data_IF_103948644474
#
_entry.id   IF_103948644474
#
_cell.length_a   1.000
_cell.length_b   1.000
_cell.length_c   1.000
_cell.angle_alpha   90.00
_cell.angle_beta   90.00
_cell.angle_gamma   90.00
#
_symmetry.space_group_name_H-M   'P 1'
#
loop_
_entity.id
_entity.type
_entity.pdbx_description
1 polymer ?
#
# COMPACT_ATOMS: atom_id res chain seq x y z
N UNK A 1 14.62 -18.07 -29.23
CA UNK A 1 14.21 -18.40 -31.30
C UNK A 1 13.14 -18.71 -31.61
N UNK A 2 11.87 -19.66 -30.80
CA UNK A 2 10.54 -19.70 -30.69
C UNK A 2 9.20 -18.70 -30.80
N UNK A 3 9.84 -17.38 -30.53
CA UNK A 3 8.68 -16.14 -30.54
C UNK A 3 8.93 -15.28 -31.81
N UNK A 4 10.62 -16.33 -32.73
CA UNK A 4 9.99 -15.58 -34.50
C UNK A 4 8.79 -15.93 -34.70
N UNK A 5 8.14 -17.47 -34.88
CA UNK A 5 7.14 -17.82 -35.30
C UNK A 5 5.59 -17.32 -35.48
N UNK A 6 5.12 -16.99 -36.06
CA UNK A 6 4.08 -16.37 -36.14
C UNK A 6 2.63 -17.25 -35.29
N UNK A 7 2.63 -18.67 -35.27
CA UNK A 7 2.15 -19.61 -34.69
C UNK A 7 2.77 -20.40 -33.17
N UNK A 8 3.84 -19.70 -32.73
CA UNK A 8 4.58 -20.22 -31.57
C UNK A 8 3.64 -20.18 -30.36
N UNK A 9 3.18 -21.02 -29.43
CA UNK A 9 2.73 -20.50 -28.11
C UNK A 9 3.12 -19.61 -27.37
N UNK A 10 2.78 -18.92 -26.70
CA UNK A 10 2.99 -17.51 -25.67
C UNK A 10 3.61 -18.75 -24.53
N UNK A 11 5.17 -17.83 -24.53
CA UNK A 11 5.27 -18.26 -23.22
C UNK A 11 4.75 -17.78 -22.03
N UNK A 12 4.44 -18.71 -20.89
CA UNK A 12 3.62 -18.18 -19.74
C UNK A 12 2.41 -17.23 -20.10
N UNK A 13 1.93 -17.82 -20.54
CA UNK A 13 0.45 -17.00 -21.45
C UNK A 13 -0.65 -16.70 -20.26
N UNK A 14 -0.55 -17.37 -18.79
CA UNK A 14 -0.71 -16.53 -17.71
C UNK A 14 0.26 -15.61 -17.06
N UNK A 15 1.12 -15.52 -17.58
CA UNK A 15 2.05 -13.92 -16.87
C UNK A 15 2.83 -15.10 -15.96
N UNK A 16 3.50 -14.32 -15.52
CA UNK A 16 4.64 -14.54 -14.35
C UNK A 16 4.78 -13.82 -12.94
N UNK A 17 4.95 -14.19 -12.09
CA UNK A 17 5.34 -13.55 -10.29
C UNK A 17 6.59 -14.12 -9.58
N UNK A 18 6.76 -13.66 -8.82
CA UNK A 18 7.83 -13.93 -7.74
C UNK A 18 7.65 -13.74 -6.45
N UNK A 19 8.36 -14.15 -5.28
CA UNK A 19 8.26 -14.08 -4.20
C UNK A 19 9.59 -13.55 -3.50
N UNK A 20 9.43 -12.49 -2.87
CA UNK A 20 10.59 -11.62 -1.51
C UNK A 20 10.23 -12.32 -0.60
N UNK A 21 11.58 -13.11 0.15
CA UNK A 21 11.19 -13.34 1.68
C UNK A 21 11.93 -12.12 2.51
N UNK A 22 10.95 -11.01 3.28
CA UNK A 22 11.68 -10.20 3.84
C UNK A 22 12.42 -10.42 5.46
N UNK A 23 13.24 -10.08 5.97
CA UNK A 23 14.02 -9.92 6.54
C UNK A 23 14.88 -11.06 6.77
N UNK A 24 15.52 -11.65 5.87
CA UNK A 24 16.22 -13.02 5.78
C UNK A 24 17.65 -12.84 5.09
N UNK A 25 17.88 -11.18 4.74
CA UNK A 25 19.23 -10.12 4.63
C UNK A 25 18.74 -8.89 4.81
N UNK A 26 19.88 -7.78 5.16
CA UNK A 26 19.95 -6.51 5.61
C UNK A 26 19.68 -5.63 4.72
N UNK A 27 19.04 -6.00 2.98
CA UNK A 27 18.45 -5.43 2.32
C UNK A 27 16.97 -4.00 2.77
N UNK A 28 17.44 -2.72 2.85
CA UNK A 28 16.45 -2.11 3.04
C UNK A 28 15.50 -1.93 2.26
N UNK A 29 14.33 -1.11 2.52
CA UNK A 29 12.68 -1.49 2.00
C UNK A 29 13.20 -0.81 0.13
N UNK A 30 14.07 -0.20 0.34
CA UNK A 30 14.35 0.80 -0.89
C UNK A 30 14.85 -0.62 -1.93
N UNK A 31 15.76 -0.65 -1.08
CA UNK A 31 16.29 -1.97 -2.50
C UNK A 31 15.28 -2.97 -2.67
N UNK A 32 14.37 -3.47 -2.28
CA UNK A 32 13.53 -4.53 -2.57
C UNK A 32 12.61 -3.69 -3.48
N UNK A 33 11.69 -2.28 -2.84
CA UNK A 33 10.66 -1.64 -3.89
C UNK A 33 11.51 -1.17 -5.47
N UNK A 34 13.03 -0.67 -5.26
CA UNK A 34 13.11 -0.72 -6.52
C UNK A 34 13.36 -1.94 -7.68
N UNK A 35 14.20 -3.00 -7.00
CA UNK A 35 14.04 -4.45 -7.68
C UNK A 35 12.32 -4.49 -7.89
N UNK A 36 11.46 -4.63 -7.30
CA UNK A 36 10.60 -4.78 -7.55
C UNK A 36 9.86 -4.22 -8.61
N UNK A 37 9.77 -2.55 -9.13
CA UNK A 37 9.85 -2.03 -9.82
C UNK A 37 10.47 -2.21 -11.02
N UNK A 38 11.73 -2.98 -11.36
CA UNK A 38 12.43 -3.16 -12.18
C UNK A 38 11.85 -4.69 -12.58
N UNK A 39 11.65 -5.59 -11.80
CA UNK A 39 10.86 -6.85 -11.94
C UNK A 39 9.74 -6.15 -13.13
N UNK A 40 8.75 -5.36 -12.47
CA UNK A 40 7.47 -4.93 -13.38
C UNK A 40 7.79 -4.20 -14.68
N UNK A 41 8.81 -3.30 -14.86
CA UNK A 41 8.79 -2.67 -15.60
C UNK A 41 9.63 -3.45 -17.10
N UNK A 42 11.03 -4.34 -16.46
CA UNK A 42 11.76 -5.07 -17.43
C UNK A 42 10.93 -6.23 -18.06
N UNK A 43 10.97 -6.76 -17.17
CA UNK A 43 10.49 -8.48 -17.53
C UNK A 43 8.78 -9.10 -16.96
N UNK A 44 8.22 -7.56 -17.20
CA UNK A 44 6.51 -7.42 -17.11
C UNK A 44 5.74 -8.50 -15.94
N UNK A 45 6.65 -8.42 -14.79
CA UNK A 45 5.79 -9.65 -14.12
C UNK A 45 4.47 -9.12 -13.62
N UNK A 46 3.68 -10.02 -13.85
CA UNK A 46 1.91 -9.78 -13.07
C UNK A 46 2.23 -9.30 -11.66
N UNK A 47 2.95 -9.81 -10.78
CA UNK A 47 3.07 -9.73 -8.98
C UNK A 47 4.41 -10.13 -8.31
N UNK A 48 4.79 -9.15 -7.47
CA UNK A 48 6.36 -9.96 -6.30
C UNK A 48 5.09 -9.93 -5.23
N UNK A 49 5.42 -10.98 -4.62
CA UNK A 49 4.75 -11.05 -3.54
C UNK A 49 6.01 -11.35 -2.24
N UNK A 50 5.49 -10.58 -0.93
CA UNK A 50 6.45 -10.32 -0.17
C UNK A 50 5.98 -11.45 1.07
N UNK A 51 6.92 -12.17 2.01
CA UNK A 51 6.94 -12.90 3.00
C UNK A 51 7.37 -12.00 3.97
N UNK A 52 7.03 -11.97 5.15
CA UNK A 52 8.02 -12.10 6.18
C UNK A 52 8.51 -13.70 6.65
N UNK A 53 10.25 -13.27 6.76
CA UNK A 53 10.64 -14.48 7.14
C UNK A 53 10.16 -14.96 8.52
N UNK A 54 10.13 -16.25 8.76
CA UNK A 54 9.37 -16.88 9.60
C UNK A 54 11.07 -17.80 10.11
N UNK A 55 11.85 -17.99 11.73
CA UNK A 55 12.54 -18.61 11.28
C UNK A 55 12.02 -20.25 12.23
N UNK A 56 12.43 -21.52 11.11
CA UNK A 56 11.76 -22.82 11.68
C UNK A 56 13.67 -23.41 11.36
N UNK A 57 14.50 -22.96 11.48
CA UNK A 57 15.81 -23.90 11.26
C UNK A 57 17.21 -22.91 11.98
N UNK A 58 17.53 -23.42 12.99
CA UNK A 58 18.62 -22.87 13.33
C UNK A 58 20.06 -23.27 11.51
N UNK A 59 20.79 -22.01 11.19
CA UNK A 59 21.14 -21.69 10.28
C UNK A 59 22.39 -20.59 10.72
N UNK A 60 23.35 -20.58 10.12
CA UNK A 60 24.69 -19.78 10.82
C UNK A 60 24.48 -18.27 9.47
N UNK A 61 23.68 -18.81 8.35
CA UNK A 61 23.39 -17.83 7.21
C UNK A 61 21.96 -17.06 7.66
N UNK A 62 21.14 -17.49 8.39
CA UNK A 62 19.99 -16.76 8.38
C UNK A 62 20.04 -16.26 10.02
N UNK A 63 18.63 -15.39 10.34
CA UNK A 63 18.67 -14.96 11.45
C UNK A 63 17.91 -15.82 12.67
N UNK A 64 18.51 -15.73 13.61
CA UNK A 64 18.55 -16.85 14.66
C UNK A 64 16.80 -16.99 15.06
N UNK A 65 16.51 -18.41 15.57
CA UNK A 65 15.24 -18.59 15.91
C UNK A 65 14.30 -17.68 16.41
N UNK A 66 14.67 -17.15 17.15
CA UNK A 66 14.30 -16.10 18.39
C UNK A 66 13.80 -14.65 17.66
N UNK A 67 14.26 -14.44 16.53
CA UNK A 67 14.30 -13.67 15.49
C UNK A 67 12.32 -13.24 14.70
N UNK A 68 11.55 -11.95 15.51
CA UNK A 68 10.01 -12.00 15.31
C UNK A 68 9.90 -11.45 13.73
N UNK A 69 9.19 -12.33 13.17
CA UNK A 69 9.04 -12.11 11.99
C UNK A 69 8.64 -10.70 11.27
N UNK A 70 8.96 -9.85 10.58
CA UNK A 70 8.92 -8.95 10.17
C UNK A 70 7.37 -7.96 9.56
N UNK A 71 6.55 -9.00 10.02
CA UNK A 71 4.99 -8.57 9.86
C UNK A 71 4.67 -7.53 9.28
N UNK A 72 5.05 -6.27 9.94
CA UNK A 72 4.34 -4.63 9.37
C UNK A 72 5.14 -4.47 8.25
N UNK A 73 6.98 -5.00 8.24
CA UNK A 73 7.52 -4.64 7.33
C UNK A 73 7.14 -4.85 5.67
N UNK A 74 6.88 -6.33 5.96
CA UNK A 74 6.07 -7.10 4.73
C UNK A 74 4.52 -6.21 4.23
N UNK A 75 3.52 -5.98 5.34
CA UNK A 75 2.51 -5.22 5.31
C UNK A 75 3.01 -3.82 4.40
N UNK A 76 3.62 -2.99 4.70
CA UNK A 76 4.01 -2.02 3.97
C UNK A 76 4.54 -1.88 2.64
N UNK A 77 5.85 -3.07 2.18
CA UNK A 77 6.08 -2.86 1.19
C UNK A 77 4.89 -3.54 0.14
N UNK A 78 3.86 -4.28 0.92
CA UNK A 78 2.43 -4.68 0.10
C UNK A 78 1.64 -2.91 -0.07
N UNK A 79 1.54 -2.36 1.33
CA UNK A 79 1.22 -0.90 0.51
C UNK A 79 2.17 -0.19 -0.68
N UNK A 80 3.49 -0.33 -0.70
CA UNK A 80 4.16 0.41 -1.70
C UNK A 80 4.24 -0.67 -2.69
N UNK A 81 3.96 -1.51 -3.22
CA UNK A 81 3.53 -2.00 -4.22
C UNK A 81 2.31 -1.78 -4.97
N UNK A 82 1.16 -1.66 -4.29
CA UNK A 82 0.02 -0.64 -4.61
C UNK A 82 0.27 0.26 -5.07
N UNK A 83 0.90 1.37 -4.49
CA UNK A 83 1.40 2.54 -5.05
C UNK A 83 2.13 2.87 -6.28
N UNK A 84 3.01 1.55 -6.50
CA UNK A 84 3.69 1.68 -8.10
C UNK A 84 2.79 1.14 -8.62
N UNK A 85 1.84 0.30 -8.91
CA UNK A 85 0.82 -0.53 -9.61
C UNK A 85 -0.13 0.35 -10.10
N UNK A 86 -1.10 1.10 -8.91
CA UNK A 86 -2.16 1.93 -9.40
C UNK A 86 -2.39 3.39 -9.00
N UNK A 87 -1.35 3.67 -8.69
CA UNK A 87 -1.56 5.46 -8.25
C UNK A 87 -0.23 6.43 -9.02
N UNK A 88 0.69 5.23 -9.60
CA UNK A 88 1.71 5.93 -10.65
C UNK A 88 2.66 6.62 -9.93
N UNK A 89 3.04 6.06 -8.88
CA UNK A 89 4.14 6.35 -7.75
C UNK A 89 5.18 5.79 -8.62
N UNK A 90 6.57 6.28 -8.50
CA UNK A 90 7.84 5.37 -8.57
C UNK A 90 8.69 5.10 -6.92
N UNK A 91 9.46 4.16 -7.57
CA UNK A 91 10.05 4.01 -6.29
C UNK A 91 11.09 4.81 -5.48
N UNK A 92 11.70 5.83 -6.38
CA UNK A 92 12.73 6.93 -5.94
C UNK A 92 11.43 7.71 -5.44
N UNK A 93 10.39 7.72 -5.69
CA UNK A 93 9.60 8.57 -4.54
C UNK A 93 9.44 8.47 -3.21
N UNK A 94 8.67 7.36 -3.25
CA UNK A 94 8.57 6.72 -1.81
C UNK A 94 9.39 6.47 -0.70
N UNK A 95 10.39 6.16 -1.41
CA UNK A 95 12.16 6.12 -0.19
C UNK A 95 13.40 6.52 -1.32
N UNK A 96 14.31 7.11 -0.20
CA UNK A 96 15.62 7.88 -0.77
C UNK A 96 16.70 7.15 0.31
N UNK A 97 17.92 7.56 0.03
CA UNK A 97 19.66 7.06 0.74
C UNK A 97 19.04 7.59 2.08
N UNK A 98 18.54 8.85 2.52
CA UNK A 98 18.26 9.18 3.29
C UNK A 98 17.70 8.23 4.50
N UNK A 99 16.20 8.06 3.94
CA UNK A 99 15.00 7.18 4.59
C UNK A 99 14.58 5.69 3.74
N UNK A 100 15.71 5.20 3.49
CA UNK A 100 15.68 3.76 2.74
C UNK A 100 14.89 2.80 3.28
N UNK A 101 13.98 3.22 4.67
CA UNK A 101 13.14 2.23 5.54
C UNK A 101 11.59 2.68 5.46
N UNK A 102 10.67 1.89 5.65
CA UNK A 102 9.37 2.61 5.61
C UNK A 102 9.10 2.80 6.96
N UNK A 103 8.24 4.02 7.29
CA UNK A 103 7.95 4.65 8.95
C UNK A 103 7.02 3.09 9.07
N UNK A 104 6.96 2.60 10.68
CA UNK A 104 5.88 1.05 11.07
C UNK A 104 4.90 2.21 11.17
N UNK A 105 4.67 3.55 11.63
CA UNK A 105 3.27 3.97 12.21
C UNK A 105 2.55 4.68 10.98
N UNK A 106 3.64 4.84 9.73
CA UNK A 106 2.85 5.64 9.03
C UNK A 106 2.61 4.39 7.51
N UNK A 107 0.99 4.50 7.07
CA UNK A 107 1.47 4.15 5.62
C UNK A 107 2.30 4.92 4.52
N UNK A 108 2.56 4.15 3.53
CA UNK A 108 3.69 4.94 2.45
C UNK A 108 3.57 5.96 2.23
N UNK A 109 1.97 6.01 1.86
CA UNK A 109 1.02 7.23 0.89
C UNK A 109 1.21 8.68 2.19
N UNK A 110 0.80 8.04 2.99
CA UNK A 110 0.93 8.98 4.46
C UNK A 110 2.24 9.87 4.58
N UNK A 111 3.09 9.13 4.96
CA UNK A 111 5.00 9.59 4.49
C UNK A 111 4.92 10.20 3.77
N UNK A 112 4.85 9.79 2.48
CA UNK A 112 5.11 10.67 0.90
C UNK A 112 4.62 11.88 0.92
N UNK A 113 2.88 12.21 1.41
CA UNK A 113 2.64 13.36 1.63
C UNK A 113 3.14 14.36 2.90
N UNK A 114 3.29 13.63 3.78
CA UNK A 114 3.96 14.32 5.07
C UNK A 114 5.49 15.30 4.56
N UNK A 115 5.75 14.60 3.85
CA UNK A 115 7.08 14.94 2.99
C UNK A 115 7.07 15.80 1.82
N UNK A 116 5.75 16.15 1.73
CA UNK A 116 5.56 17.04 0.25
C UNK A 116 3.93 17.82 0.70
N UNK A 117 4.28 18.53 1.64
CA UNK A 117 3.32 19.82 2.48
C UNK A 117 2.91 20.19 1.89
N UNK A 118 4.13 20.83 0.77
CA UNK A 118 4.02 21.84 -0.61
C UNK A 118 2.65 21.59 -1.52
N UNK A 119 2.91 20.15 -1.62
CA UNK A 119 1.47 19.81 -2.95
C UNK A 119 -0.03 20.14 -1.96
N UNK A 120 0.05 20.27 -1.02
CA UNK A 120 -1.32 20.65 -0.01
C UNK A 120 -1.41 21.57 0.05
N UNK A 121 -3.03 22.08 0.90
CA UNK A 121 -4.53 21.31 0.22
C UNK A 121 -4.55 21.28 -1.30
N UNK A 122 -5.35 20.15 -1.98
CA UNK A 122 -5.37 19.69 -3.35
C UNK A 122 -7.08 19.99 -3.22
N UNK A 123 -7.16 20.48 -4.02
CA UNK A 123 -8.72 21.25 -4.45
C UNK A 123 -9.32 20.37 -5.37
N UNK A 124 -10.05 19.86 -4.25
CA UNK A 124 -11.10 18.42 -5.51
C UNK A 124 -11.81 18.88 -6.48
N UNK A 125 -12.56 20.00 -6.66
CA UNK A 125 -12.63 20.88 -7.83
C UNK A 125 -12.14 20.46 -9.46
N UNK A 126 -10.86 20.72 -8.83
CA UNK A 126 -9.88 21.46 -10.01
C UNK A 126 -8.84 20.01 -10.91
N UNK A 127 -8.12 19.23 -9.25
CA UNK A 127 -7.14 18.29 -9.38
C UNK A 127 -7.79 17.59 -10.53
N UNK A 128 -6.16 17.07 -11.28
CA UNK A 128 -6.55 16.18 -11.92
C UNK A 128 -6.36 14.90 -11.80
N UNK A 129 -7.02 13.76 -12.24
CA UNK A 129 -6.71 12.06 -11.35
C UNK A 129 -5.55 11.91 -10.95
N UNK A 130 -3.95 12.04 -11.08
CA UNK A 130 -2.65 11.86 -11.00
C UNK A 130 -2.54 12.59 -9.61
N UNK A 131 -2.89 13.69 -9.64
CA UNK A 131 -2.84 14.81 -8.31
C UNK A 131 -3.90 13.98 -7.04
N UNK A 132 -4.89 13.86 -7.52
CA UNK A 132 -6.03 12.82 -6.73
C UNK A 132 -5.49 11.90 -6.28
N UNK A 133 -4.77 11.13 -6.98
CA UNK A 133 -4.28 9.54 -6.47
C UNK A 133 -3.32 9.91 -5.32
N UNK A 134 -2.20 11.25 -5.32
CA UNK A 134 -1.26 11.24 -4.62
C UNK A 134 -1.94 11.90 -2.95
N UNK A 135 -2.94 11.45 -2.87
CA UNK A 135 -3.96 12.30 -1.59
C UNK A 135 -4.18 10.98 -0.50
N UNK A 136 -3.72 11.14 0.53
CA UNK A 136 -4.13 9.91 1.72
C UNK A 136 -5.80 9.78 1.90
N UNK A 137 -6.26 8.50 1.56
CA UNK A 137 -7.07 8.54 1.39
C UNK A 137 -8.30 8.25 0.29
N UNK A 138 -7.52 8.56 -0.39
CA UNK A 138 -8.56 8.68 -2.13
C UNK A 138 -7.13 7.15 -3.24
N UNK A 139 -8.58 6.45 -3.43
CA UNK A 139 -8.01 5.52 -3.49
C UNK A 139 -8.27 5.37 -5.37
N UNK A 140 -7.92 4.86 -6.28
CA UNK A 140 -8.32 4.44 -7.58
C UNK A 140 -9.54 4.95 -7.86
N UNK A 141 -10.39 3.98 -7.62
CA UNK A 141 -11.72 4.35 -7.63
C UNK A 141 -12.31 5.55 -7.24
N UNK A 142 -11.94 5.86 -6.01
CA UNK A 142 -12.38 7.26 -5.64
C UNK A 142 -12.10 8.20 -6.33
N UNK A 143 -10.91 8.21 -6.37
CA UNK A 143 -10.70 9.36 -7.59
C UNK A 143 -11.34 9.74 -9.09
N UNK A 144 -11.54 8.62 -9.63
CA UNK A 144 -12.24 8.05 -10.93
C UNK A 144 -13.77 9.03 -10.33
N UNK A 145 -14.28 8.68 -9.37
CA UNK A 145 -16.00 8.77 -9.05
C UNK A 145 -16.27 10.23 -9.08
N UNK A 146 -14.80 10.67 -8.29
CA UNK A 146 -14.84 12.51 -7.80
C UNK A 146 -14.74 13.15 -9.45
N UNK A 147 -13.79 12.66 -10.47
CA UNK A 147 -13.25 13.47 -11.43
C UNK A 147 -14.81 13.24 -12.40
N UNK A 148 -15.89 12.44 -12.26
CA UNK A 148 -17.38 12.39 -12.98
C UNK A 148 -17.53 12.77 -12.08
N UNK A 149 -18.15 12.88 -10.86
CA UNK A 149 -19.25 13.29 -10.26
C UNK A 149 -18.99 15.10 -10.14
N UNK A 150 -17.82 15.88 -9.98
CA UNK A 150 -17.66 17.21 -10.27
C UNK A 150 -18.32 17.57 -11.52
N UNK A 151 -18.85 17.00 -12.12
CA UNK A 151 -19.19 17.28 -13.82
C UNK A 151 -20.20 17.84 -13.94
N UNK A 152 -20.61 16.78 -12.65
CA UNK A 152 -22.59 17.55 -12.10
C UNK A 152 -22.70 17.86 -11.15
N UNK A 153 -21.68 19.08 -10.36
CA UNK A 153 -22.55 19.61 -9.59
C UNK A 153 -21.04 19.94 -8.41
N UNK A 154 -21.23 20.50 -7.63
CA UNK A 154 -19.98 20.96 -6.53
C UNK A 154 -20.25 19.99 -5.57
N UNK A 155 -18.92 19.45 -5.45
CA UNK A 155 -18.80 19.15 -4.48
C UNK A 155 -18.65 19.07 -2.96
N UNK A 156 -19.21 18.53 -2.02
CA UNK A 156 -18.73 18.86 -0.73
C UNK A 156 -17.94 17.77 0.26
N UNK A 157 -17.30 17.81 1.30
CA UNK A 157 -17.06 16.92 2.06
C UNK A 157 -17.60 15.19 2.72
N UNK A 158 -19.03 15.69 2.48
CA UNK A 158 -20.20 14.20 3.11
C UNK A 158 -20.52 13.66 1.43
N UNK A 159 -20.13 14.19 0.05
CA UNK A 159 -20.03 13.34 -0.90
C UNK A 159 -18.60 12.68 -0.99
N UNK A 160 -17.57 13.78 -0.29
CA UNK A 160 -16.46 12.68 -1.11
C UNK A 160 -16.57 11.29 -0.08
N UNK A 161 -17.21 10.86 1.21
CA UNK A 161 -17.59 9.82 1.69
C UNK A 161 -17.73 8.87 0.79
N UNK A 162 -19.48 9.15 0.30
CA UNK A 162 -20.22 8.46 -0.70
C UNK A 162 -19.62 8.19 -1.65
N UNK A 163 -18.50 8.81 -1.96
CA UNK A 163 -17.63 8.66 -3.39
C UNK A 163 -16.31 7.46 -2.57
N UNK A 164 -16.21 7.02 -1.91
CA UNK A 164 -15.72 5.81 -0.75
C UNK A 164 -14.14 6.41 -0.99
N UNK A 165 -14.19 7.88 -0.57
CA UNK A 165 -12.80 8.36 -0.06
C UNK A 165 -12.72 8.09 1.40
N UNK A 166 -11.98 7.82 2.05
CA UNK A 166 -11.71 7.73 3.54
C UNK A 166 -10.66 9.50 4.04
N UNK A 167 -12.24 9.85 3.97
CA UNK A 167 -12.43 11.07 4.65
C UNK A 167 -11.35 11.10 5.82
N UNK A 168 -11.39 10.46 7.10
CA UNK A 168 -10.47 10.62 8.34
C UNK A 168 -9.37 10.62 8.08
N UNK A 169 -8.63 10.49 6.71
CA UNK A 169 -7.26 10.54 5.99
C UNK A 169 -7.01 12.11 5.53
N UNK A 170 -8.16 12.15 4.33
CA UNK A 170 -8.23 12.64 3.07
C UNK A 170 -8.50 14.07 3.75
N UNK A 171 -9.03 14.65 4.72
CA UNK A 171 -9.40 16.16 4.97
C UNK A 171 -8.07 17.07 5.43
N UNK A 172 -7.19 16.22 5.50
CA UNK A 172 -6.19 17.11 6.23
C UNK A 172 -5.31 17.51 4.71
N UNK A 173 -5.49 17.15 3.58
CA UNK A 173 -4.73 17.12 2.20
C UNK A 173 -5.79 17.78 1.19
N UNK A 174 -7.08 17.99 1.45
CA UNK A 174 -8.26 18.06 0.00
C UNK A 174 -8.83 19.95 0.54
N UNK A 175 -9.19 20.64 -0.31
CA UNK A 175 -10.34 21.46 -0.22
C UNK A 175 -11.60 21.26 -1.15
N UNK A 176 -12.42 21.38 -0.37
CA UNK A 176 -13.74 21.54 -1.28
C UNK A 176 -14.43 23.01 -1.48
N UNK A 177 -14.39 23.40 -2.88
CA UNK A 177 -14.59 24.98 -2.90
C UNK A 177 -13.56 25.89 -2.15
N UNK A 178 -12.18 25.36 -2.39
CA UNK A 178 -11.57 26.52 -1.54
C UNK A 178 -11.51 26.50 0.04
N UNK A 179 -12.36 25.41 0.61
CA UNK A 179 -12.90 25.01 2.14
C UNK A 179 -12.15 24.40 2.37
N UNK A 180 -11.75 24.03 3.94
CA UNK A 180 -11.34 22.57 4.72
C UNK A 180 -12.94 22.14 5.66
N UNK A 181 -12.98 21.00 6.01
CA UNK A 181 -13.70 20.91 6.87
C UNK A 181 -14.10 21.63 8.58
N UNK A 182 -15.22 22.22 8.62
CA UNK A 182 -15.54 22.85 10.17
C UNK A 182 -14.64 22.39 10.95
N UNK A 183 -13.97 23.17 11.86
CA UNK A 183 -13.55 22.68 12.88
C UNK A 183 -12.22 21.60 12.72
N UNK A 184 -11.30 21.72 11.46
CA UNK A 184 -10.07 20.73 11.63
C UNK A 184 -9.02 21.67 11.88
N UNK A 185 -8.32 21.61 12.80
CA UNK A 185 -7.22 22.05 13.21
C UNK A 185 -6.21 21.59 12.67
N UNK A 186 -5.29 22.21 11.40
CA UNK A 186 -4.39 21.71 10.71
C UNK A 186 -2.87 22.31 11.83
N UNK A 187 -2.31 21.21 12.47
CA UNK A 187 -0.73 21.66 12.74
C UNK A 187 0.02 20.54 11.86
N UNK A 188 1.06 21.07 11.01
CA UNK A 188 1.91 20.24 10.82
C UNK A 188 2.92 19.17 12.10
N UNK A 189 3.11 19.98 12.84
CA UNK A 189 3.81 19.29 14.28
C UNK A 189 2.98 18.17 14.48
N UNK A 190 1.81 18.36 14.77
CA UNK A 190 0.70 17.00 15.10
C UNK A 190 -0.23 15.77 14.20
N UNK A 191 0.52 16.83 12.55
CA UNK A 191 -0.35 15.76 11.83
C UNK A 191 -0.02 13.96 11.56
N UNK A 192 1.19 13.96 11.69
CA UNK A 192 1.62 12.73 11.93
C UNK A 192 1.15 11.97 12.96
N UNK A 193 0.94 12.45 14.06
CA UNK A 193 0.59 11.51 15.33
C UNK A 193 -1.34 11.86 14.87
N UNK A 194 -1.83 12.47 14.40
CA UNK A 194 -3.78 12.95 13.90
C UNK A 194 -3.33 11.44 12.65
N UNK A 195 -2.67 11.20 11.75
CA UNK A 195 -2.85 10.42 11.07
C UNK A 195 -2.28 8.74 11.41
N UNK A 196 -1.45 8.98 12.61
CA UNK A 196 -1.18 7.86 12.98
C UNK A 196 -1.94 6.98 13.71
N UNK A 197 -2.82 7.79 14.42
CA UNK A 197 -4.78 7.32 15.18
C UNK A 197 -5.35 7.12 13.99
N UNK A 198 -5.81 7.56 13.08
CA UNK A 198 -6.18 7.10 11.63
C UNK A 198 -6.14 6.19 11.12
N UNK A 199 -4.84 5.40 11.09
CA UNK A 199 -4.81 3.80 10.79
C UNK A 199 -5.71 3.18 10.97
N UNK A 200 -6.49 2.16 10.74
CA UNK A 200 -6.58 0.98 11.20
C UNK A 200 -5.55 0.28 11.45
N UNK A 201 -6.15 -0.45 12.94
CA UNK A 201 -4.98 -1.59 13.49
C UNK A 201 -4.62 -2.67 12.47
N UNK A 202 -3.29 -2.58 12.44
CA UNK A 202 -2.67 -3.91 11.83
C UNK A 202 -3.49 -5.03 11.86
N UNK A 203 -3.09 -6.06 10.84
CA UNK A 203 -3.51 -7.21 11.14
C UNK A 203 -2.88 -8.05 11.36
N UNK A 204 -2.23 -8.31 12.72
CA UNK A 204 -1.23 -8.73 13.35
C UNK A 204 -1.35 -8.38 14.93
N UNK A 205 -1.70 -7.13 15.39
CA UNK A 205 -2.41 -7.03 16.30
C UNK A 205 -3.12 -7.48 17.34
N UNK A 206 -3.85 -8.28 16.50
CA UNK A 206 -5.09 -9.33 16.95
C UNK A 206 -4.28 -10.95 17.27
N UNK A 207 -4.72 -11.17 18.33
CA UNK A 207 -4.18 -12.50 18.54
C UNK A 207 -4.09 -13.97 18.16
N UNK A 208 -5.12 -13.98 17.32
CA UNK A 208 -5.43 -14.70 16.48
C UNK A 208 -5.33 -14.87 14.80
N UNK A 209 -4.19 -14.86 14.46
CA UNK A 209 -3.45 -15.68 13.49
C UNK A 209 -3.66 -16.87 13.82
N UNK A 210 -4.30 -17.75 13.18
CA UNK A 210 -4.27 -18.93 13.11
C UNK A 210 -3.08 -19.64 12.23
N UNK A 211 -1.73 -20.00 12.94
CA UNK A 211 -1.26 -20.70 12.47
C UNK A 211 -1.69 -21.96 11.17
N UNK A 212 -1.14 -22.02 9.99
CA UNK A 212 -2.01 -22.93 8.74
C UNK A 212 -1.59 -24.76 9.44
N UNK A 213 -0.39 -24.38 10.70
CA UNK A 213 0.35 -25.83 11.33
C UNK A 213 -0.97 -25.87 13.06
N UNK A 214 -1.88 -24.76 13.08
CA UNK A 214 -2.23 -25.74 14.00
C UNK A 214 -3.43 -26.48 14.12
N UNK A 215 -2.92 -27.46 14.39
CA UNK A 215 -3.98 -28.52 14.08
C UNK A 215 -5.44 -28.54 15.31
N UNK A 216 -5.68 -28.08 15.99
CA UNK A 216 -6.67 -27.63 17.11
C UNK A 216 -7.99 -27.36 16.88
N UNK A 217 -7.44 -26.45 15.75
CA UNK A 217 -9.23 -25.86 15.24
C UNK A 217 -9.88 -26.41 13.59
N UNK A 218 -9.09 -27.22 13.13
CA UNK A 218 -9.46 -28.02 11.66
C UNK A 218 -10.25 -29.29 12.60
N UNK A 219 -11.38 -29.20 13.69
CA UNK A 219 -12.44 -30.23 13.77
C UNK A 219 -13.62 -29.75 13.78
N UNK A 220 -14.28 -30.29 12.85
CA UNK A 220 -15.76 -30.12 12.75
C UNK A 220 -16.58 -29.37 11.80
N UNK A 221 -16.64 -29.52 10.50
CA UNK A 221 -17.53 -29.41 10.07
C UNK A 221 -18.48 -31.22 9.94
N UNK A 222 -19.55 -30.02 10.54
CA UNK A 222 -20.59 -31.60 10.62
C UNK A 222 -21.28 -31.61 8.99
N UNK A 223 -20.89 -32.36 8.51
CA UNK A 223 -22.01 -33.02 7.01
C UNK A 223 -23.27 -33.41 7.67
N UNK A 224 -23.70 -32.59 7.87
CA UNK A 224 -26.06 -32.75 7.66
C UNK A 224 -26.08 -33.28 6.32
N UNK A 225 -26.36 -34.72 6.35
CA UNK A 225 -27.00 -35.05 5.62
C UNK A 225 -28.58 -34.77 5.24
N UNK A 226 -29.35 -34.10 4.24
CA UNK A 226 -29.94 -34.06 3.94
C UNK A 226 -30.13 -33.49 1.95
#
# INVERSE_FOLDING_TARGET
ELAKYRHAPVFAPAGQSTQLIVGTTDDSDRHILHLTESLYRKFRLKRVFYSAYVPVVENSLLPSLDTKPPLLREHRLYQADWLLRFYGFQASELLDESHPDFDTRLDPKCSWALAHLEQFPVEVMRADLETLLRVPGVGPVSARRIVSARRCGTLRFEDLKKLGVVVKRAQYFLTCGGRMPEGLRFSPATLPQQLALAEPGLPGEQPEQLSLFDQTKIGRASCRER
#
